data_IF_318838707923
#
_entry.id   IF_318838707923
#
_cell.length_a   1.000
_cell.length_b   1.000
_cell.length_c   1.000
_cell.angle_alpha   90.00
_cell.angle_beta   90.00
_cell.angle_gamma   90.00
#
_symmetry.space_group_name_H-M   'P 1'
#
loop_
_entity.id
_entity.type
_entity.pdbx_description
1 polymer ?
#
# COMPACT_ATOMS: atom_id res chain seq x y z
N UNK A 1 67.68 36.70 -3.50
CA UNK A 1 68.90 35.41 -2.99
C UNK A 1 68.45 34.87 -2.01
N UNK A 2 68.04 33.52 -2.09
CA UNK A 2 67.77 32.18 -1.40
C UNK A 2 66.22 32.19 -0.42
N UNK A 3 66.01 31.50 -0.22
CA UNK A 3 66.26 29.75 -0.46
C UNK A 3 64.89 29.01 0.34
N UNK A 4 64.13 28.28 -0.58
CA UNK A 4 63.72 26.77 -0.36
C UNK A 4 62.85 26.12 1.00
N UNK A 5 61.93 25.79 0.59
CA UNK A 5 61.64 24.30 1.43
C UNK A 5 60.16 23.92 0.36
N UNK A 6 61.27 22.68 -0.41
CA UNK A 6 60.81 21.28 -0.03
C UNK A 6 59.35 20.99 -0.58
N UNK A 7 59.50 19.99 -1.74
CA UNK A 7 58.92 18.83 -1.70
C UNK A 7 58.39 18.38 -0.88
N UNK A 8 57.02 17.64 -0.23
CA UNK A 8 56.65 16.91 0.07
C UNK A 8 55.38 15.34 -0.87
N UNK A 9 55.72 15.27 -2.00
CA UNK A 9 55.42 13.89 -2.43
C UNK A 9 54.52 13.24 -1.18
N UNK A 10 52.98 12.54 -1.06
CA UNK A 10 52.71 11.78 -2.46
C UNK A 10 51.31 11.45 -2.00
N UNK A 11 50.93 11.26 -3.52
CA UNK A 11 49.24 10.27 -3.13
C UNK A 11 48.05 11.32 -2.95
N UNK A 12 47.49 11.40 -4.39
CA UNK A 12 45.96 10.66 -4.47
C UNK A 12 46.10 10.82 -5.68
N UNK A 13 46.27 10.51 -6.71
CA UNK A 13 46.13 10.30 -8.54
C UNK A 13 44.28 9.76 -7.73
N UNK A 14 43.39 10.01 -9.24
CA UNK A 14 42.67 9.36 -10.31
C UNK A 14 41.48 9.97 -9.82
N UNK A 15 40.76 10.81 -11.12
CA UNK A 15 39.61 10.84 -11.76
C UNK A 15 38.27 10.86 -11.31
N UNK A 16 37.67 12.02 -12.08
CA UNK A 16 36.80 11.96 -13.32
C UNK A 16 35.49 11.45 -13.40
N UNK A 17 34.59 11.68 -12.72
CA UNK A 17 33.55 11.53 -14.18
C UNK A 17 31.73 11.87 -13.88
N UNK A 18 31.43 12.89 -14.20
CA UNK A 18 29.98 12.93 -14.62
C UNK A 18 28.88 12.02 -13.42
N UNK A 19 28.06 12.99 -12.89
CA UNK A 19 26.37 12.97 -13.07
C UNK A 19 26.06 14.30 -13.23
N UNK A 20 25.88 14.57 -14.84
CA UNK A 20 24.54 15.16 -14.90
C UNK A 20 23.62 14.12 -15.16
N UNK A 21 22.80 13.80 -13.65
CA UNK A 21 21.63 12.87 -14.18
C UNK A 21 20.46 13.09 -12.98
N UNK A 22 20.63 14.58 -11.79
CA UNK A 22 20.03 15.19 -11.35
C UNK A 22 18.31 15.09 -12.24
N UNK A 23 18.02 14.67 -13.17
CA UNK A 23 16.81 14.22 -13.99
C UNK A 23 16.22 13.17 -12.92
N UNK A 24 15.57 13.19 -12.43
CA UNK A 24 14.39 12.20 -11.96
C UNK A 24 14.35 11.94 -10.63
N UNK A 25 13.96 13.17 -9.62
CA UNK A 25 13.12 13.28 -8.77
C UNK A 25 11.44 12.47 -9.39
N UNK A 26 11.38 11.50 -9.11
CA UNK A 26 10.10 10.75 -9.60
C UNK A 26 9.22 11.27 -8.51
N UNK A 27 8.69 12.24 -8.79
CA UNK A 27 7.42 12.79 -7.70
C UNK A 27 5.83 12.52 -7.81
N UNK A 28 5.87 10.80 -8.42
CA UNK A 28 4.44 10.74 -8.89
C UNK A 28 4.86 8.89 -8.60
N UNK A 29 4.78 8.58 -7.46
CA UNK A 29 5.06 7.11 -7.24
C UNK A 29 3.40 6.79 -6.11
N UNK A 30 2.36 7.41 -6.39
CA UNK A 30 1.60 6.92 -5.09
C UNK A 30 1.45 5.71 -5.26
N UNK A 31 2.30 4.83 -5.54
CA UNK A 31 2.18 3.00 -4.81
C UNK A 31 1.18 3.15 -3.54
N UNK A 32 0.16 2.53 -4.17
CA UNK A 32 -0.98 1.72 -3.62
C UNK A 32 -0.06 1.12 -2.42
N UNK A 33 -0.15 0.94 -1.33
CA UNK A 33 -0.10 0.42 -0.25
C UNK A 33 0.05 -0.99 -0.90
N UNK A 34 0.99 -2.49 -0.61
CA UNK A 34 0.99 -3.94 -1.37
C UNK A 34 -0.64 -4.60 -0.11
N UNK A 35 -0.96 -3.91 0.64
CA UNK A 35 -1.60 -4.24 1.57
C UNK A 35 -2.49 -2.91 2.48
N UNK A 36 -3.95 -2.84 2.46
CA UNK A 36 -4.63 -2.20 2.84
C UNK A 36 -5.44 -2.90 3.87
N UNK A 37 -5.81 -2.35 5.33
CA UNK A 37 -6.33 -2.70 6.00
C UNK A 37 -7.98 -1.99 6.04
N UNK A 38 -9.38 -2.29 5.71
CA UNK A 38 -10.74 -1.58 5.67
C UNK A 38 -11.23 -1.53 6.89
N UNK A 39 -11.41 -0.66 7.70
CA UNK A 39 -12.28 -0.77 9.18
C UNK A 39 -13.68 -1.30 8.83
N UNK A 40 -14.69 -2.25 9.27
CA UNK A 40 -15.86 -2.56 8.91
C UNK A 40 -16.56 -2.29 10.39
N UNK A 41 -17.98 -1.56 10.16
CA UNK A 41 -18.39 -0.87 8.73
C UNK A 41 -17.23 0.49 8.63
N UNK A 42 -17.42 0.25 7.29
CA UNK A 42 -16.28 1.19 6.63
C UNK A 42 -17.04 2.31 5.67
N UNK A 43 -16.69 3.63 5.58
CA UNK A 43 -17.19 4.46 4.57
C UNK A 43 -16.19 5.02 3.73
N UNK A 44 -16.18 5.04 2.33
CA UNK A 44 -15.39 5.63 1.45
C UNK A 44 -15.70 7.07 0.84
N UNK A 45 -14.58 7.57 0.06
CA UNK A 45 -14.06 9.19 0.06
C UNK A 45 -15.66 10.28 -0.59
N UNK A 46 -16.75 8.87 -0.97
CA UNK A 46 -17.85 10.04 -1.49
C UNK A 46 -19.04 9.76 -1.12
N UNK A 47 -19.08 8.24 -0.05
CA UNK A 47 -20.50 7.69 0.75
C UNK A 47 -20.96 6.19 -0.34
N UNK A 48 -20.78 6.45 -1.84
CA UNK A 48 -21.40 5.68 -2.82
C UNK A 48 -20.91 4.50 -2.04
N UNK A 49 -19.82 3.88 -1.71
CA UNK A 49 -19.19 2.74 -1.61
C UNK A 49 -19.30 2.71 -0.12
N UNK A 50 -20.13 1.31 0.85
CA UNK A 50 -19.75 0.80 1.85
C UNK A 50 -19.64 -0.74 2.41
N UNK A 51 -19.04 -0.42 3.31
CA UNK A 51 -17.93 -1.88 3.51
C UNK A 51 -18.38 -2.41 4.78
N UNK A 52 -19.38 -3.49 4.72
CA UNK A 52 -20.08 -4.13 5.46
C UNK A 52 -19.46 -5.76 5.92
N UNK A 53 -20.08 -6.10 6.60
CA UNK A 53 -19.50 -8.10 7.21
C UNK A 53 -21.04 -8.80 6.95
N UNK A 54 -21.43 -10.02 6.85
CA UNK A 54 -21.83 -10.52 7.06
C UNK A 54 -21.72 -11.57 7.80
N UNK A 55 -22.14 -11.66 9.29
CA UNK A 55 -21.65 -13.12 10.13
C UNK A 55 -22.82 -14.54 9.66
N UNK A 56 -22.19 -15.85 9.86
CA UNK A 56 -22.64 -16.77 9.76
C UNK A 56 -23.35 -16.69 10.96
N UNK A 57 -24.58 -17.14 10.55
CA UNK A 57 -25.85 -16.82 11.63
C UNK A 57 -25.60 -18.71 12.53
N UNK A 58 -25.02 -19.38 11.92
CA UNK A 58 -24.57 -20.64 12.85
C UNK A 58 -23.37 -20.38 13.81
N UNK A 59 -21.74 -19.89 12.91
CA UNK A 59 -20.51 -19.87 13.53
C UNK A 59 -20.63 -18.85 14.64
N UNK A 60 -20.90 -17.83 14.29
CA UNK A 60 -21.04 -16.59 14.47
C UNK A 60 -19.72 -15.58 13.78
N UNK A 61 -19.02 -16.75 12.88
CA UNK A 61 -18.14 -16.40 12.26
C UNK A 61 -18.06 -15.15 11.21
N UNK A 62 -17.57 -14.26 10.47
CA UNK A 62 -17.57 -13.63 9.90
C UNK A 62 -16.78 -14.50 8.39
N UNK A 63 -17.69 -14.59 7.97
CA UNK A 63 -16.92 -15.36 6.53
C UNK A 63 -17.52 -14.60 5.01
N UNK A 64 -17.93 -13.47 5.37
CA UNK A 64 -18.28 -12.66 4.16
C UNK A 64 -18.28 -11.12 4.05
N UNK A 65 -17.51 -10.37 3.84
CA UNK A 65 -17.32 -9.19 3.30
C UNK A 65 -18.55 -8.64 1.98
N UNK A 66 -19.21 -7.83 2.56
CA UNK A 66 -19.90 -6.98 2.10
C UNK A 66 -19.85 -5.99 1.33
N UNK A 67 -19.48 -5.36 0.21
CA UNK A 67 -19.70 -4.13 -0.72
C UNK A 67 -21.12 -3.76 -1.39
N UNK A 68 -21.43 -2.87 -0.60
CA UNK A 68 -22.24 -2.21 -1.25
C UNK A 68 -22.19 -1.06 -2.39
N UNK A 69 -22.45 -1.23 -3.39
CA UNK A 69 -21.65 0.14 -4.37
C UNK A 69 -23.19 -0.02 -5.71
N UNK A 70 -23.34 1.43 -5.27
CA UNK A 70 -24.97 1.89 -5.95
C UNK A 70 -26.12 1.01 -5.82
N UNK A 71 -26.38 0.75 -4.86
CA UNK A 71 -27.42 -0.19 -3.92
C UNK A 71 -27.20 -1.36 -4.09
N UNK A 72 -26.82 -1.86 -4.59
CA UNK A 72 -26.23 -3.51 -4.66
C UNK A 72 -25.10 -4.13 -4.00
N UNK A 73 -25.60 -5.15 -3.31
CA UNK A 73 -24.60 -5.66 -2.60
C UNK A 73 -23.38 -6.83 -3.31
N UNK A 74 -22.24 -6.40 -3.01
CA UNK A 74 -21.70 -8.14 -3.60
C UNK A 74 -20.95 -8.09 -2.29
N UNK A 75 -20.87 -9.66 -2.58
CA UNK A 75 -20.35 -10.71 -1.17
C UNK A 75 -19.10 -11.18 -1.94
N UNK A 76 -17.83 -10.98 -1.02
CA UNK A 76 -16.69 -11.25 -1.11
C UNK A 76 -16.27 -12.50 0.13
N UNK A 77 -15.55 -13.51 -0.53
CA UNK A 77 -14.97 -14.73 0.45
C UNK A 77 -13.39 -14.12 0.82
N UNK A 78 -12.33 -14.79 1.59
CA UNK A 78 -10.93 -14.47 1.81
C UNK A 78 -10.57 -15.39 0.41
N UNK A 79 -9.94 -15.07 -0.08
CA UNK A 79 -9.39 -15.21 -1.90
C UNK A 79 -10.26 -14.84 -2.92
N UNK A 80 -10.99 -13.64 -2.87
CA UNK A 80 -11.87 -13.22 -3.97
C UNK A 80 -11.18 -11.96 -4.44
N UNK A 81 -11.24 -11.62 -5.42
CA UNK A 81 -10.92 -10.23 -6.01
C UNK A 81 -12.06 -9.44 -6.04
N UNK A 82 -11.73 -8.34 -5.92
CA UNK A 82 -11.67 -6.71 -5.53
C UNK A 82 -11.44 -5.67 -6.25
N UNK A 83 -11.97 -5.33 -7.09
CA UNK A 83 -11.50 -4.03 -8.31
C UNK A 83 -11.90 -2.24 -7.54
N UNK A 84 -11.16 -2.07 -7.07
CA UNK A 84 -11.11 -0.79 -6.31
C UNK A 84 -10.30 0.25 -7.05
N UNK A 85 -11.25 1.72 -7.94
CA UNK A 85 -10.20 2.73 -8.36
C UNK A 85 -9.43 2.25 -9.35
N UNK A 86 -9.90 1.52 -10.34
CA UNK A 86 -9.27 0.67 -10.96
C UNK A 86 -7.83 -0.46 -10.82
N UNK A 87 -7.85 -1.02 -9.45
CA UNK A 87 -6.74 -1.88 -9.06
C UNK A 87 -7.16 -2.62 -8.64
N UNK A 88 -6.68 -4.16 -8.39
CA UNK A 88 -7.34 -5.35 -8.22
C UNK A 88 -6.73 -5.53 -6.90
N UNK A 89 -7.12 -5.66 -5.92
CA UNK A 89 -7.38 -6.48 -4.77
C UNK A 89 -7.73 -8.02 -4.26
N UNK A 90 -6.98 -8.62 -3.73
CA UNK A 90 -7.51 -10.05 -3.13
C UNK A 90 -8.08 -9.74 -1.86
N UNK A 91 -9.27 -10.47 -1.47
CA UNK A 91 -9.15 -10.01 0.10
C UNK A 91 -8.72 -11.23 0.55
N UNK A 92 -8.21 -10.98 1.54
CA UNK A 92 -7.39 -12.37 2.29
C UNK A 92 -7.86 -12.53 3.61
N UNK A 93 -8.22 -11.72 4.00
CA UNK A 93 -8.99 -11.99 5.38
C UNK A 93 -10.23 -10.86 6.16
N UNK A 94 -10.76 -11.82 7.17
CA UNK A 94 -11.47 -10.70 7.74
C UNK A 94 -11.24 -10.84 9.29
N UNK A 95 -10.37 -9.97 10.06
CA UNK A 95 -10.00 -10.11 11.33
C UNK A 95 -10.76 -9.29 12.28
N UNK A 96 -11.12 -9.30 13.52
CA UNK A 96 -11.14 -8.46 14.71
C UNK A 96 -9.83 -8.10 15.07
N UNK A 97 -10.00 -6.79 15.50
CA UNK A 97 -9.05 -5.38 15.51
C UNK A 97 -8.69 -5.08 17.15
N UNK A 98 -9.97 -5.26 17.70
CA UNK A 98 -10.12 -4.91 19.22
C UNK A 98 -11.74 -5.00 19.17
N UNK A 99 -11.88 -5.06 20.57
CA UNK A 99 -13.50 -4.92 20.90
C UNK A 99 -14.48 -5.73 20.30
N UNK A 100 -15.88 -4.72 19.60
CA UNK A 100 -16.17 -5.88 18.57
C UNK A 100 -15.82 -5.35 17.26
N UNK A 101 -14.59 -4.80 16.95
CA UNK A 101 -14.23 -3.83 15.58
C UNK A 101 -14.00 -4.87 15.04
N UNK A 102 -14.01 -5.08 13.09
CA UNK A 102 -13.51 -5.71 12.29
C UNK A 102 -12.71 -5.32 11.24
N UNK A 103 -11.79 -5.74 10.56
CA UNK A 103 -11.26 -5.18 9.25
C UNK A 103 -11.02 -6.07 8.61
N UNK A 104 -11.52 -5.60 6.82
CA UNK A 104 -10.98 -6.61 6.03
C UNK A 104 -9.40 -6.16 5.74
N UNK A 105 -8.63 -7.53 5.39
CA UNK A 105 -7.30 -7.43 4.71
C UNK A 105 -7.09 -7.35 3.33
N UNK A 106 -7.14 -6.05 2.56
CA UNK A 106 -6.44 -6.46 1.49
C UNK A 106 -5.39 -6.37 0.33
N UNK A 107 -5.15 -7.23 -0.31
CA UNK A 107 -3.77 -7.62 -0.83
C UNK A 107 -3.40 -7.05 -2.39
N UNK A 108 -2.70 -5.70 -2.77
CA UNK A 108 -2.66 -5.73 -4.12
C UNK A 108 -2.06 -7.23 -4.68
N UNK A 109 -3.04 -7.42 -5.85
CA UNK A 109 -2.56 -8.26 -6.88
C UNK A 109 -1.78 -7.85 -7.81
N UNK A 110 -0.59 -8.12 -7.92
CA UNK A 110 0.50 -7.73 -8.56
C UNK A 110 0.20 -8.94 -10.11
#
# INVERSE_FOLDING_TARGET
MKSKWKLGMAGAVVLLLAAAALWRLNPWQSTLPARILVPLPGVSENGKVKWTYEENKTTAAIDSLVLVEDERNKHYQPGDEIKLMNTVFVLKEIKKVGGDEYAAELILKK
#
